data_IF_370383102506
#
_entry.id   IF_370383102506
#
_cell.length_a   1.000
_cell.length_b   1.000
_cell.length_c   1.000
_cell.angle_alpha   90.00
_cell.angle_beta   90.00
_cell.angle_gamma   90.00
#
_symmetry.space_group_name_H-M   'P 1'
#
loop_
_entity.id
_entity.type
_entity.pdbx_description
1 polymer ?
#
# COMPACT_ATOMS: atom_id res chain seq x y z
N UNK A 1 12.80 23.40 8.96
CA UNK A 1 11.80 22.67 8.22
C UNK A 1 11.00 23.18 7.46
N UNK A 2 10.78 22.64 6.09
CA UNK A 2 10.12 23.23 4.96
C UNK A 2 8.79 22.90 5.54
N UNK A 3 7.52 23.70 5.27
CA UNK A 3 6.01 23.48 5.19
C UNK A 3 5.61 22.07 5.14
N UNK A 4 5.62 21.10 4.40
CA UNK A 4 5.67 19.68 4.08
C UNK A 4 6.43 18.98 4.94
N UNK A 5 7.65 19.28 5.29
CA UNK A 5 7.75 17.73 6.60
C UNK A 5 6.94 17.37 7.75
N UNK A 6 6.11 18.72 8.34
CA UNK A 6 5.23 18.49 9.19
C UNK A 6 4.12 17.45 9.00
N UNK A 7 3.79 17.94 7.48
CA UNK A 7 2.39 17.41 7.08
C UNK A 7 2.85 15.52 6.89
N UNK A 8 4.24 15.81 6.07
CA UNK A 8 4.27 14.15 5.45
C UNK A 8 4.53 13.30 7.18
N UNK A 9 4.86 13.86 8.06
CA UNK A 9 5.54 13.76 9.64
C UNK A 9 3.84 13.07 10.30
N UNK A 10 2.71 14.28 9.79
CA UNK A 10 1.41 13.92 10.38
C UNK A 10 1.07 12.43 9.93
N UNK A 11 0.96 12.67 8.77
CA UNK A 11 -0.06 11.42 7.97
C UNK A 11 1.17 10.00 8.38
N UNK A 12 2.22 9.98 8.36
CA UNK A 12 3.11 8.79 8.64
C UNK A 12 3.07 8.49 10.57
N UNK A 13 2.57 9.59 11.56
CA UNK A 13 2.04 9.33 12.83
C UNK A 13 0.63 8.75 13.03
N UNK A 14 0.11 9.35 12.27
CA UNK A 14 -1.50 8.66 12.11
C UNK A 14 -1.73 7.15 12.32
N UNK A 15 -0.53 7.26 11.00
CA UNK A 15 -0.82 5.82 10.80
C UNK A 15 -0.46 4.70 11.62
N UNK A 16 0.63 5.09 12.63
CA UNK A 16 1.40 4.30 13.63
C UNK A 16 0.66 4.03 15.02
N UNK A 17 -0.11 5.67 14.69
CA UNK A 17 -1.14 5.51 15.81
C UNK A 17 -2.21 4.19 16.01
N UNK A 18 -2.78 3.73 14.76
CA UNK A 18 -3.47 2.14 14.74
C UNK A 18 -3.19 1.57 15.09
N UNK A 19 -1.57 1.31 15.35
CA UNK A 19 -0.75 0.06 15.47
C UNK A 19 -1.05 -0.03 17.71
N UNK A 20 -1.58 1.48 18.06
CA UNK A 20 -1.35 1.30 19.43
C UNK A 20 -2.42 0.43 19.99
N UNK A 21 -3.92 0.32 19.20
CA UNK A 21 -5.25 -0.45 19.60
C UNK A 21 -4.80 -1.58 19.38
N UNK A 22 -4.00 -2.39 18.11
CA UNK A 22 -4.22 -3.34 17.67
C UNK A 22 -4.37 -4.67 18.87
N UNK A 23 -5.91 -5.65 18.18
CA UNK A 23 -5.81 -6.56 19.28
C UNK A 23 -5.48 -7.93 18.26
N UNK A 24 -4.86 -8.78 18.51
CA UNK A 24 -4.74 -10.48 17.35
C UNK A 24 -6.13 -10.44 17.08
N UNK A 25 -6.55 -11.24 16.22
CA UNK A 25 -7.27 -11.91 15.39
C UNK A 25 -7.42 -13.11 15.59
N UNK A 26 -7.95 -13.81 16.18
CA UNK A 26 -7.91 -15.17 15.95
C UNK A 26 -8.59 -16.21 14.88
N UNK A 27 -9.04 -17.67 14.63
CA UNK A 27 -9.07 -18.31 13.57
C UNK A 27 -10.57 -17.74 13.11
N UNK A 28 -11.70 -17.00 13.97
CA UNK A 28 -12.88 -16.81 13.76
C UNK A 28 -13.21 -15.23 13.49
N UNK A 29 -11.63 -14.46 13.08
CA UNK A 29 -11.94 -13.40 12.31
C UNK A 29 -12.25 -11.88 13.70
N UNK A 30 -12.83 -12.38 14.17
CA UNK A 30 -13.17 -11.54 15.67
C UNK A 30 -11.82 -10.82 15.99
N UNK A 31 -11.46 -9.57 16.49
CA UNK A 31 -10.28 -9.49 17.87
C UNK A 31 -11.17 -9.53 18.90
N UNK A 32 -10.01 -10.39 19.42
CA UNK A 32 -10.41 -10.73 20.90
C UNK A 32 -9.21 -10.18 22.12
N UNK A 33 -9.86 -9.74 23.42
CA UNK A 33 -9.10 -9.28 24.41
C UNK A 33 -8.56 -10.70 25.15
N UNK A 34 -7.95 -10.32 25.69
CA UNK A 34 -7.39 -11.66 26.89
C UNK A 34 -8.36 -12.35 27.85
N UNK A 35 -9.25 -11.77 28.12
CA UNK A 35 -10.33 -12.45 28.65
C UNK A 35 -11.19 -13.07 27.75
N UNK A 36 -11.62 -12.74 26.66
CA UNK A 36 -12.41 -13.22 25.82
C UNK A 36 -11.80 -14.44 25.06
N UNK A 37 -10.62 -14.16 24.93
CA UNK A 37 -9.48 -15.28 24.03
C UNK A 37 -9.79 -16.37 24.90
N UNK A 38 -8.80 -16.34 26.61
CA UNK A 38 -9.41 -17.37 27.62
C UNK A 38 -10.70 -18.05 27.66
N UNK A 39 -11.65 -17.41 27.41
CA UNK A 39 -13.21 -18.04 27.52
C UNK A 39 -13.50 -18.44 26.69
N UNK A 40 -12.84 -18.32 25.09
CA UNK A 40 -13.38 -19.17 23.81
C UNK A 40 -12.09 -20.17 23.66
N UNK A 41 -11.22 -20.03 24.05
CA UNK A 41 -10.41 -21.25 23.47
C UNK A 41 -9.95 -21.60 25.15
N UNK A 42 -10.23 -21.42 26.11
CA UNK A 42 -10.30 -22.24 27.25
C UNK A 42 -11.85 -23.09 27.41
N UNK A 43 -12.90 -23.00 26.57
CA UNK A 43 -13.93 -23.98 26.67
C UNK A 43 -13.52 -24.57 25.97
N UNK A 44 -12.57 -24.90 25.05
CA UNK A 44 -12.13 -25.98 23.50
C UNK A 44 -11.15 -26.92 24.27
N UNK A 45 -11.86 -28.21 24.53
CA UNK A 45 -11.27 -29.42 25.55
C UNK A 45 -9.35 -29.38 24.52
N UNK A 46 -9.45 -29.26 23.34
CA UNK A 46 -7.83 -29.01 22.84
C UNK A 46 -6.80 -27.82 23.25
N UNK A 47 -7.24 -26.76 23.39
CA UNK A 47 -6.73 -25.95 23.89
C UNK A 47 -6.43 -25.31 25.76
N UNK A 48 -7.04 -25.75 26.03
CA UNK A 48 -7.18 -25.76 27.71
C UNK A 48 -6.64 -27.26 27.97
N UNK A 49 -6.28 -27.96 27.35
CA UNK A 49 -5.63 -29.79 27.89
C UNK A 49 -3.96 -29.25 27.37
N UNK A 50 -3.76 -28.56 26.40
CA UNK A 50 -2.73 -28.58 25.97
C UNK A 50 -1.53 -26.79 26.37
N UNK A 51 -2.69 -26.56 27.21
CA UNK A 51 -2.36 -25.04 28.09
C UNK A 51 -1.79 -24.00 26.73
N UNK A 52 -3.34 -23.62 25.58
CA UNK A 52 -2.59 -22.75 24.72
C UNK A 52 -3.19 -21.89 25.00
N UNK A 53 -4.53 -21.62 25.89
CA UNK A 53 -5.22 -20.72 26.38
C UNK A 53 -4.65 -19.77 27.65
N UNK A 54 -3.62 -19.79 27.28
CA UNK A 54 -2.21 -19.32 28.41
C UNK A 54 -2.31 -17.67 28.14
N UNK A 55 -2.21 -16.59 29.28
CA UNK A 55 -1.83 -15.15 28.27
C UNK A 55 -0.24 -14.89 27.33
N UNK A 56 0.64 -16.06 27.68
CA UNK A 56 1.82 -15.75 27.18
C UNK A 56 1.26 -16.59 25.83
N UNK A 57 0.76 -17.11 25.35
CA UNK A 57 -0.13 -17.31 24.09
C UNK A 57 -0.52 -15.83 23.71
N UNK A 58 -1.45 -15.35 23.99
CA UNK A 58 -1.79 -14.43 23.76
C UNK A 58 -1.30 -13.11 23.41
N UNK A 59 0.00 -13.36 24.21
CA UNK A 59 0.99 -11.95 24.02
C UNK A 59 1.76 -12.20 22.76
N UNK A 60 2.19 -13.76 22.55
CA UNK A 60 2.96 -14.09 21.67
C UNK A 60 2.05 -13.98 20.07
N UNK A 61 0.93 -13.81 20.46
CA UNK A 61 0.00 -13.78 18.79
C UNK A 61 -0.33 -12.08 18.70
N UNK A 62 -0.51 -11.20 20.06
CA UNK A 62 -0.82 -9.94 19.73
C UNK A 62 0.62 -9.72 19.19
N UNK A 63 1.83 -9.85 19.85
CA UNK A 63 3.31 -9.47 18.95
C UNK A 63 3.32 -9.51 17.77
N UNK A 64 3.14 -10.87 17.49
CA UNK A 64 3.83 -11.52 15.92
C UNK A 64 2.89 -10.47 15.18
N UNK A 65 1.25 -10.51 15.41
CA UNK A 65 0.40 -9.61 14.83
C UNK A 65 0.25 -7.91 14.71
N UNK A 66 1.04 -7.40 16.10
CA UNK A 66 1.55 -5.91 15.91
C UNK A 66 2.27 -5.98 15.27
N UNK A 67 3.58 -6.48 15.31
CA UNK A 67 4.53 -6.46 14.11
C UNK A 67 4.23 -5.91 12.68
N UNK A 68 3.58 -7.24 12.49
CA UNK A 68 3.09 -7.20 11.04
C UNK A 68 2.21 -5.81 10.58
N UNK A 69 1.44 -5.66 12.15
CA UNK A 69 0.25 -4.64 11.46
C UNK A 69 1.36 -2.70 11.40
N UNK A 70 2.29 -2.64 11.97
CA UNK A 70 3.58 -1.88 12.13
C UNK A 70 3.98 -1.52 10.55
N UNK A 71 4.84 -2.55 10.06
CA UNK A 71 5.26 -2.63 8.84
C UNK A 71 4.28 -2.61 7.47
N UNK A 72 2.96 -2.92 8.14
CA UNK A 72 1.69 -2.76 6.89
C UNK A 72 1.58 -1.46 6.83
N UNK A 73 1.30 -0.53 8.55
CA UNK A 73 1.04 0.68 8.66
C UNK A 73 2.11 1.90 8.11
N UNK A 74 3.17 1.71 8.07
CA UNK A 74 4.37 2.08 7.38
C UNK A 74 4.35 2.26 6.02
N UNK A 75 3.75 0.87 5.36
CA UNK A 75 3.50 1.03 3.78
C UNK A 75 2.42 1.88 3.15
N UNK A 76 1.21 2.13 4.02
CA UNK A 76 -0.09 2.42 3.95
C UNK A 76 0.36 4.05 4.07
N UNK A 77 0.86 4.19 4.93
CA UNK A 77 2.13 5.54 5.01
C UNK A 77 2.78 6.25 3.91
N UNK A 78 3.55 5.85 3.65
CA UNK A 78 4.33 5.74 2.29
C UNK A 78 3.88 6.14 0.89
N UNK A 79 2.90 5.00 0.97
CA UNK A 79 2.07 5.26 -0.55
C UNK A 79 1.03 6.97 -0.07
N UNK A 80 1.06 7.12 0.91
CA UNK A 80 -0.29 8.35 1.23
C UNK A 80 0.95 9.32 1.44
N UNK A 81 2.13 9.22 1.48
CA UNK A 81 2.87 10.50 1.52
C UNK A 81 3.44 10.64 0.09
N UNK A 82 3.72 9.77 -0.82
CA UNK A 82 4.13 9.88 -2.10
C UNK A 82 3.01 10.30 -3.08
N UNK A 83 1.21 9.81 -2.85
CA UNK A 83 0.40 10.99 -3.50
C UNK A 83 0.59 12.39 -2.88
N UNK A 84 1.30 12.65 -2.00
CA UNK A 84 0.78 13.98 -1.00
C UNK A 84 1.83 14.84 -1.49
N UNK A 85 2.96 14.50 -2.05
CA UNK A 85 3.98 15.52 -2.68
C UNK A 85 4.21 15.27 -3.98
N UNK A 86 3.22 14.16 -4.78
CA UNK A 86 2.80 14.40 -6.23
C UNK A 86 2.13 15.54 -6.18
N UNK A 87 0.82 15.68 -5.58
CA UNK A 87 -0.33 16.72 -5.31
C UNK A 87 0.53 18.32 -4.97
N UNK A 88 1.59 18.36 -3.89
CA UNK A 88 2.36 19.59 -3.54
C UNK A 88 2.79 19.56 -4.30
N UNK A 89 3.71 19.14 -5.47
CA UNK A 89 4.77 19.40 -6.37
C UNK A 89 4.12 19.60 -7.34
N UNK A 90 3.25 18.93 -8.18
CA UNK A 90 3.06 18.94 -9.10
C UNK A 90 1.47 19.74 -9.26
N UNK A 91 1.09 20.19 -8.42
CA UNK A 91 -0.54 20.72 -8.22
C UNK A 91 -1.38 19.78 -8.41
N UNK A 92 -1.09 18.37 -8.09
CA UNK A 92 -2.64 17.50 -8.18
C UNK A 92 -3.26 17.45 -7.90
N UNK A 93 -4.93 17.48 -7.66
CA UNK A 93 -5.91 17.09 -6.49
C UNK A 93 -5.63 15.24 -6.39
N UNK A 94 -6.22 15.42 -4.98
CA UNK A 94 -6.64 13.67 -4.87
C UNK A 94 -6.52 13.17 -5.64
N UNK A 95 -7.86 12.97 -6.57
CA UNK A 95 -7.96 12.49 -7.67
C UNK A 95 -7.19 11.92 -8.71
N UNK A 96 -6.51 13.05 -9.16
CA UNK A 96 -5.47 13.25 -9.98
C UNK A 96 -4.04 12.38 -9.41
N UNK A 97 -3.73 12.49 -8.67
CA UNK A 97 -2.55 12.04 -7.89
C UNK A 97 -3.04 10.39 -7.48
N UNK A 98 -4.27 9.97 -8.36
CA UNK A 98 -4.56 8.01 -7.84
C UNK A 98 -4.98 7.64 -8.82
N UNK A 99 -5.01 6.43 -8.92
CA UNK A 99 -4.98 5.57 -10.65
C UNK A 99 -5.78 4.18 -10.14
N UNK A 100 -7.38 4.24 -9.88
CA UNK A 100 -7.72 2.74 -10.31
C UNK A 100 -8.43 2.33 -11.21
N UNK A 101 -8.75 1.24 -11.78
CA UNK A 101 -9.57 0.54 -12.83
C UNK A 101 -10.06 -1.03 -12.60
N UNK A 102 -10.67 -1.70 -13.53
CA UNK A 102 -12.20 -2.27 -13.04
C UNK A 102 -11.75 -3.56 -13.71
N UNK A 103 -11.23 -4.71 -13.03
CA UNK A 103 -10.92 -6.31 -14.17
C UNK A 103 -11.91 -7.13 -13.54
N UNK A 104 -12.14 -7.56 -14.82
CA UNK A 104 -13.29 -8.75 -14.72
C UNK A 104 -12.42 -10.02 -13.79
N UNK A 105 -13.08 -10.52 -12.76
CA UNK A 105 -12.39 -11.71 -12.14
C UNK A 105 -12.85 -12.89 -12.94
N UNK A 106 -11.87 -13.98 -12.57
CA UNK A 106 -12.61 -15.44 -13.01
C UNK A 106 -13.32 -16.19 -12.82
N UNK A 107 -14.66 -15.16 -12.47
CA UNK A 107 -15.96 -16.35 -12.20
C UNK A 107 -16.76 -14.65 -12.06
N UNK A 108 -16.97 -13.73 -12.97
CA UNK A 108 -17.37 -12.58 -13.52
C UNK A 108 -17.58 -11.53 -12.63
N UNK A 109 -17.01 -11.50 -11.51
CA UNK A 109 -17.00 -10.46 -10.26
C UNK A 109 -15.87 -9.73 -10.60
N UNK A 110 -16.47 -8.45 -10.59
CA UNK A 110 -15.49 -6.98 -10.91
C UNK A 110 -14.85 -6.84 -9.74
N UNK A 111 -13.34 -6.85 -9.80
CA UNK A 111 -12.34 -6.17 -8.89
C UNK A 111 -11.96 -5.16 -9.33
N UNK A 112 -11.90 -4.21 -8.54
CA UNK A 112 -10.73 -2.52 -8.26
C UNK A 112 -9.54 -3.00 -8.51
N UNK A 113 -8.62 -2.76 -9.15
CA UNK A 113 -7.47 -2.55 -9.13
C UNK A 113 -6.76 -0.96 -8.60
N UNK A 114 -6.04 -0.62 -7.46
CA UNK A 114 -5.86 0.70 -7.12
C UNK A 114 -4.17 0.19 -7.51
N UNK A 115 -3.56 1.94 -7.69
CA UNK A 115 -2.07 1.95 -7.96
C UNK A 115 -1.70 3.14 -6.82
N UNK A 116 -0.53 3.15 -7.01
CA UNK A 116 -0.27 3.79 -5.54
C UNK A 116 0.08 5.50 -5.69
N UNK A 117 0.15 6.04 -7.01
CA UNK A 117 0.14 7.31 -7.60
C UNK A 117 -0.38 7.45 -9.11
N UNK A 118 -0.26 8.44 -9.71
CA UNK A 118 -0.25 9.08 -11.09
C UNK A 118 -0.07 10.28 -11.45
N UNK A 119 0.22 10.67 -12.07
CA UNK A 119 1.16 11.61 -12.69
C UNK A 119 0.79 11.48 -14.13
N UNK A 120 -0.84 12.42 -14.99
CA UNK A 120 -0.90 12.67 -16.13
C UNK A 120 -0.35 14.04 -17.12
N UNK A 121 0.20 14.13 -17.55
CA UNK A 121 0.94 15.20 -18.03
C UNK A 121 -0.49 16.64 -17.97
N UNK A 122 -1.48 16.45 -18.73
CA UNK A 122 -2.98 16.82 -19.05
C UNK A 122 -3.34 17.94 -17.62
N UNK A 123 -2.86 17.12 -16.48
CA UNK A 123 -3.57 17.48 -15.20
C UNK A 123 -2.24 18.18 -14.73
N UNK A 124 -0.86 18.08 -15.32
CA UNK A 124 0.31 19.09 -14.33
C UNK A 124 0.04 20.54 -15.13
N UNK A 125 -0.24 21.46 -13.48
CA UNK A 125 -0.64 22.89 -13.92
C UNK A 125 0.21 23.71 -14.53
N UNK A 126 1.65 23.53 -14.14
CA UNK A 126 2.88 24.35 -14.01
C UNK A 126 3.76 23.69 -15.27
N UNK A 127 4.21 24.76 -16.32
CA UNK A 127 4.85 24.56 -17.64
C UNK A 127 6.14 23.88 -17.29
N UNK A 128 6.47 24.49 -16.37
CA UNK A 128 7.97 23.83 -15.87
C UNK A 128 8.68 22.54 -15.43
N UNK A 129 7.54 22.16 -14.35
CA UNK A 129 7.67 20.81 -14.28
C UNK A 129 6.66 19.78 -15.57
N UNK A 130 5.91 20.26 -16.55
CA UNK A 130 5.56 19.32 -17.65
C UNK A 130 7.08 18.64 -18.20
N UNK A 131 7.68 20.03 -18.40
CA UNK A 131 8.87 19.71 -18.97
C UNK A 131 10.06 18.43 -18.24
N UNK A 132 10.08 18.91 -17.27
CA UNK A 132 10.83 18.20 -15.75
C UNK A 132 10.47 16.01 -16.56
N UNK A 133 9.15 16.64 -16.00
CA UNK A 133 8.57 15.18 -16.24
C UNK A 133 8.58 14.78 -17.47
N UNK A 134 8.30 15.25 -18.84
CA UNK A 134 9.04 14.77 -20.29
C UNK A 134 10.13 14.37 -20.07
N UNK A 135 11.36 14.64 -19.57
CA UNK A 135 12.65 14.77 -19.79
C UNK A 135 13.09 13.70 -18.99
N UNK A 136 12.35 13.06 -17.86
CA UNK A 136 12.25 12.42 -16.98
C UNK A 136 11.81 10.85 -17.98
N UNK A 137 10.56 10.88 -18.31
CA UNK A 137 9.79 9.95 -18.79
C UNK A 137 10.64 9.64 -20.52
N UNK A 138 10.86 10.23 -21.02
CA UNK A 138 11.95 10.13 -22.29
C UNK A 138 13.15 9.47 -22.26
N UNK A 139 13.93 9.73 -20.93
CA UNK A 139 14.51 9.22 -20.05
C UNK A 139 14.74 7.87 -19.74
N UNK A 140 13.73 7.40 -18.74
CA UNK A 140 13.01 6.30 -18.86
C UNK A 140 12.84 5.36 -19.56
N UNK A 141 11.97 5.78 -20.77
CA UNK A 141 11.53 5.33 -22.09
C UNK A 141 12.95 4.43 -22.71
N UNK A 142 14.04 5.41 -22.96
CA UNK A 142 14.86 5.31 -23.67
C UNK A 142 15.99 4.06 -22.60
N UNK A 143 16.16 4.21 -21.12
CA UNK A 143 16.55 2.77 -20.75
C UNK A 143 15.89 1.48 -20.76
N UNK A 144 14.83 1.77 -21.00
CA UNK A 144 14.37 0.25 -21.23
C UNK A 144 13.69 0.17 -22.74
N UNK A 145 14.62 0.63 -23.36
CA UNK A 145 14.55 0.78 -25.32
C UNK A 145 13.65 0.90 -25.84
N UNK A 146 12.50 1.37 -25.25
CA UNK A 146 11.63 1.38 -26.02
C UNK A 146 11.37 2.59 -26.96
N UNK A 147 10.81 1.99 -28.33
CA UNK A 147 10.77 2.86 -29.24
C UNK A 147 10.60 4.69 -29.20
N UNK A 148 11.09 5.20 -29.89
CA UNK A 148 10.93 6.34 -29.81
C UNK A 148 9.22 7.06 -29.91
N UNK A 149 8.84 6.38 -31.31
CA UNK A 149 7.47 6.43 -31.25
C UNK A 149 6.56 6.27 -30.24
N UNK A 150 6.62 4.99 -29.37
CA UNK A 150 6.03 4.97 -28.23
C UNK A 150 6.55 5.95 -27.07
N UNK A 151 7.62 6.28 -27.23
CA UNK A 151 7.89 7.19 -25.82
C UNK A 151 7.35 8.68 -26.39
N UNK A 152 6.85 8.95 -27.47
CA UNK A 152 6.59 10.33 -27.94
C UNK A 152 4.94 10.04 -27.45
N UNK A 153 4.18 9.17 -27.27
CA UNK A 153 2.95 8.62 -27.35
C UNK A 153 2.76 8.81 -25.75
N UNK A 154 3.52 8.80 -25.02
CA UNK A 154 3.45 8.25 -23.27
C UNK A 154 2.85 9.80 -23.52
N UNK A 155 1.50 9.26 -21.96
CA UNK A 155 0.79 10.83 -21.42
C UNK A 155 1.20 10.94 -19.92
N UNK A 156 2.02 9.91 -19.09
CA UNK A 156 2.25 10.30 -18.05
C UNK A 156 2.97 9.02 -17.52
N UNK A 157 2.91 8.44 -16.09
CA UNK A 157 3.08 7.70 -15.43
C UNK A 157 2.04 7.33 -14.29
N UNK A 158 1.89 5.92 -13.97
CA UNK A 158 1.72 4.84 -12.84
C UNK A 158 2.31 4.75 -11.88
N UNK A 159 2.56 4.67 -10.61
CA UNK A 159 3.62 4.52 -9.41
C UNK A 159 2.97 3.29 -8.14
N UNK A 160 3.66 2.31 -8.52
CA UNK A 160 3.93 1.52 -7.14
C UNK A 160 4.84 1.83 -6.35
N UNK A 161 4.57 1.75 -5.08
CA UNK A 161 5.74 2.23 -3.93
C UNK A 161 5.88 1.36 -3.47
N UNK A 162 6.98 0.69 -3.48
CA UNK A 162 7.39 -0.41 -2.67
C UNK A 162 8.04 -0.41 -0.98
N UNK A 163 7.69 -0.35 -0.04
CA UNK A 163 8.22 -0.62 1.48
C UNK A 163 8.70 -1.95 1.51
N UNK A 164 10.08 -2.40 1.25
CA UNK A 164 10.97 -3.16 1.52
C UNK A 164 10.78 -3.97 3.17
N UNK A 165 9.51 -4.60 3.16
CA UNK A 165 9.80 -5.48 4.61
C UNK A 165 9.36 -7.00 4.47
N UNK A 166 10.20 -8.27 4.33
CA UNK A 166 10.16 -9.89 4.91
C UNK A 166 9.28 -10.18 3.82
N UNK A 167 10.30 -11.18 2.97
CA UNK A 167 9.85 -12.41 2.69
C UNK A 167 8.69 -12.94 1.78
N UNK A 168 7.69 -12.13 0.80
CA UNK A 168 7.18 -12.16 0.00
C UNK A 168 7.20 -11.16 -0.75
N UNK A 169 8.46 -10.61 -1.05
CA UNK A 169 8.46 -9.88 -2.52
C UNK A 169 8.35 -10.19 -3.86
N UNK A 170 8.69 -11.82 -3.71
CA UNK A 170 8.25 -12.43 -5.30
C UNK A 170 6.52 -12.69 -5.42
N UNK A 171 5.75 -12.64 -4.28
CA UNK A 171 4.18 -12.67 -4.38
C UNK A 171 3.91 -11.53 -4.23
N UNK A 172 4.66 -10.23 -3.95
CA UNK A 172 4.13 -9.21 -4.09
C UNK A 172 4.39 -8.81 -5.88
N UNK A 173 5.43 -8.78 -6.40
CA UNK A 173 5.91 -8.30 -7.80
C UNK A 173 5.36 -9.39 -8.63
N UNK A 174 4.95 -10.48 -8.51
CA UNK A 174 3.88 -11.30 -9.58
C UNK A 174 2.69 -11.04 -9.02
N UNK A 175 2.52 -9.64 -8.09
CA UNK A 175 0.60 -9.38 -8.14
C UNK A 175 0.95 -8.14 -8.86
N UNK A 176 2.10 -7.34 -8.99
CA UNK A 176 2.54 -6.42 -9.95
C UNK A 176 2.18 -6.40 -11.10
N UNK A 177 3.19 -7.52 -11.75
CA UNK A 177 3.57 -7.61 -12.57
C UNK A 177 2.18 -7.93 -13.64
N UNK A 178 1.21 -8.65 -13.13
CA UNK A 178 -0.10 -9.56 -13.01
C UNK A 178 -0.91 -7.87 -13.28
N UNK A 179 -1.12 -7.17 -12.19
CA UNK A 179 -1.67 -5.39 -11.86
C UNK A 179 -1.18 -4.97 -13.50
N UNK A 180 0.33 -4.58 -13.63
CA UNK A 180 0.77 -3.85 -14.93
C UNK A 180 0.01 -4.69 -16.07
N UNK A 181 0.04 -5.77 -16.42
CA UNK A 181 -0.05 -6.63 -17.14
C UNK A 181 -2.10 -6.64 -17.66
N UNK A 182 -2.92 -6.36 -16.25
CA UNK A 182 -3.76 -5.99 -16.78
C UNK A 182 -4.43 -4.84 -16.93
N UNK A 183 -3.53 -3.76 -16.68
CA UNK A 183 -3.61 -2.22 -17.00
C UNK A 183 -3.97 -2.18 -18.53
N UNK A 184 -3.60 -2.91 -19.14
CA UNK A 184 -3.05 -2.50 -20.82
C UNK A 184 -4.23 -3.67 -21.43
N UNK A 185 -5.50 -4.13 -20.64
CA UNK A 185 -5.87 -5.00 -22.03
C UNK A 185 -7.64 -4.40 -21.87
#
# INVERSE_FOLDING_TARGET
>A
MTNFDEKYFAILLQRIAVCKTHRPRFGQGTELSLQEFQALYGSDVFYSWFGLDTPQMYAAHKAAGGITSVYRQIGIASEEIFRQILQDQLGLTAEQASWSYTIKGGAGQARQLKLDGRISLSDVALTNSQDRIMTWLRAAAASLDITTDIAQSLRGAVFEVRQGYKSKDSKRQNADIANAASAYT
#
